data_IF_735115456822
#
_entry.id   IF_735115456822
#
_cell.length_a   1.000
_cell.length_b   1.000
_cell.length_c   1.000
_cell.angle_alpha   90.00
_cell.angle_beta   90.00
_cell.angle_gamma   90.00
#
_symmetry.space_group_name_H-M   'P 1'
#
loop_
_entity.id
_entity.type
_entity.pdbx_description
1 polymer ?
#
# COMPACT_ATOMS: atom_id res chain seq x y z
N UNK A 1 -21.12 19.83 12.06
CA UNK A 1 -19.76 19.26 11.73
C UNK A 1 -18.91 19.13 12.60
N UNK A 2 -18.58 17.65 12.75
CA UNK A 2 -17.62 17.22 13.79
C UNK A 2 -16.89 16.11 13.70
N UNK A 3 -17.32 15.26 12.26
CA UNK A 3 -17.07 13.52 12.11
C UNK A 3 -15.40 13.68 11.85
N UNK A 4 -14.60 12.87 11.73
CA UNK A 4 -13.23 12.59 11.39
C UNK A 4 -13.42 11.52 10.24
N UNK A 5 -12.60 12.37 9.24
CA UNK A 5 -12.24 11.99 8.02
C UNK A 5 -11.31 10.71 8.22
N UNK A 6 -11.68 9.21 7.53
CA UNK A 6 -10.87 8.61 7.33
C UNK A 6 -10.39 8.18 5.98
N UNK A 7 -8.91 7.97 5.79
CA UNK A 7 -8.42 7.94 4.65
C UNK A 7 -8.18 6.50 4.51
N UNK A 8 -8.04 6.14 3.02
CA UNK A 8 -7.70 5.09 2.46
C UNK A 8 -6.47 4.45 1.41
N UNK A 9 -5.54 4.34 1.59
CA UNK A 9 -4.25 4.42 1.44
C UNK A 9 -3.87 3.22 1.54
N UNK A 10 -3.48 2.28 0.94
CA UNK A 10 -3.24 0.95 1.69
C UNK A 10 -1.52 0.95 1.90
N UNK A 11 -0.75 -0.03 2.55
CA UNK A 11 0.63 -0.17 2.70
C UNK A 11 1.20 -0.22 1.47
N UNK A 12 0.34 -0.81 -0.09
CA UNK A 12 0.97 -0.66 -1.36
C UNK A 12 1.69 0.62 -1.88
N UNK A 13 0.16 1.15 -1.81
CA UNK A 13 0.31 3.04 -2.13
C UNK A 13 0.82 3.17 -1.54
N UNK A 14 1.35 3.97 -0.03
CA UNK A 14 2.30 4.30 0.86
C UNK A 14 3.85 3.74 0.55
N UNK A 15 3.52 2.71 0.14
CA UNK A 15 5.29 2.12 -0.24
C UNK A 15 5.75 3.33 -1.28
N UNK A 16 5.29 3.04 -2.43
CA UNK A 16 5.65 3.66 -3.35
C UNK A 16 5.38 4.81 -3.81
N UNK A 17 4.45 5.19 -2.64
CA UNK A 17 4.29 6.96 -2.83
C UNK A 17 3.03 7.39 -3.95
N UNK A 18 2.71 6.34 -4.23
CA UNK A 18 1.49 6.67 -4.98
C UNK A 18 0.09 7.11 -4.66
N UNK A 19 0.55 8.01 -3.88
CA UNK A 19 -0.25 9.29 -3.72
C UNK A 19 -0.22 10.67 -3.50
N UNK A 20 -1.43 11.34 -2.90
CA UNK A 20 -1.27 12.84 -3.65
C UNK A 20 -1.39 13.46 -1.82
N UNK A 21 -0.66 14.19 -1.78
CA UNK A 21 -0.07 15.20 -0.45
C UNK A 21 -1.47 15.71 -0.37
N UNK A 22 -1.93 16.15 0.69
CA UNK A 22 -2.81 16.92 1.32
C UNK A 22 -4.60 16.18 0.00
N UNK A 23 -4.32 15.71 -0.69
CA UNK A 23 -5.61 14.57 -1.35
C UNK A 23 -5.64 13.67 -0.62
N UNK A 24 -5.78 11.88 -1.00
CA UNK A 24 -6.32 11.03 -0.38
C UNK A 24 -5.51 10.84 0.59
N UNK A 25 -4.04 11.38 1.01
CA UNK A 25 -3.88 11.60 2.58
C UNK A 25 -4.04 12.13 3.36
N UNK A 26 -4.98 12.84 3.51
CA UNK A 26 -5.64 13.77 4.23
C UNK A 26 -6.84 13.11 4.80
N UNK A 27 -6.44 12.69 5.83
CA UNK A 27 -7.64 13.02 7.38
C UNK A 27 -7.10 12.56 8.66
N UNK A 28 -7.93 12.12 9.46
CA UNK A 28 -7.56 11.83 10.98
C UNK A 28 -7.07 10.39 11.13
N UNK A 29 -7.64 9.31 10.24
CA UNK A 29 -6.96 7.86 10.80
C UNK A 29 -7.10 7.51 9.41
N UNK A 30 -6.65 5.81 9.54
CA UNK A 30 -6.37 5.10 8.37
C UNK A 30 -6.48 3.84 8.71
N UNK A 31 -7.45 2.85 8.68
CA UNK A 31 -7.93 1.74 9.31
C UNK A 31 -6.89 0.68 7.92
N UNK A 32 -6.92 0.87 6.85
CA UNK A 32 -5.93 -0.23 6.18
C UNK A 32 -4.59 0.39 5.63
N UNK A 33 -4.18 1.06 6.54
CA UNK A 33 -2.48 1.71 6.59
C UNK A 33 -1.37 0.77 5.97
N UNK A 34 -1.73 -0.17 7.22
CA UNK A 34 -0.71 -1.13 7.13
C UNK A 34 -1.27 -3.09 6.43
N UNK A 35 -1.83 -2.75 5.55
CA UNK A 35 -2.43 -3.72 4.76
C UNK A 35 -1.87 -3.56 3.20
N UNK A 36 -1.30 -4.43 2.34
CA UNK A 36 -0.98 -4.82 1.10
C UNK A 36 -2.20 -4.86 0.15
N UNK A 37 -2.15 -4.08 -1.18
CA UNK A 37 -3.17 -4.57 -1.69
C UNK A 37 -3.86 -5.59 -2.18
N UNK A 38 -3.02 -6.87 -2.46
CA UNK A 38 -4.00 -8.28 -1.94
C UNK A 38 -4.02 -8.39 -0.89
N UNK A 39 -3.71 -8.10 0.24
CA UNK A 39 -4.35 -8.00 1.93
C UNK A 39 -6.04 -7.63 1.77
N UNK A 40 -5.98 -6.58 1.46
CA UNK A 40 -7.25 -5.59 1.17
C UNK A 40 -8.02 -6.56 0.57
N UNK A 41 -8.26 -6.51 -1.00
CA UNK A 41 -8.70 -7.84 -1.32
C UNK A 41 -9.41 -9.07 -0.84
N UNK A 42 -8.36 -9.78 -0.26
CA UNK A 42 -8.44 -11.04 0.66
C UNK A 42 -9.58 -10.47 1.75
N UNK A 43 -9.31 -9.46 2.51
CA UNK A 43 -10.19 -8.81 3.31
C UNK A 43 -11.28 -8.59 3.02
N UNK A 44 -11.74 -8.08 2.04
CA UNK A 44 -13.00 -7.64 1.19
C UNK A 44 -13.78 -8.98 0.96
N UNK A 45 -13.45 -10.00 0.47
CA UNK A 45 -13.49 -11.39 0.08
C UNK A 45 -14.30 -11.46 1.62
N UNK A 46 -13.41 -11.83 2.59
CA UNK A 46 -13.32 -12.57 3.67
C UNK A 46 -14.77 -11.80 4.32
N UNK A 47 -14.46 -10.35 4.27
CA UNK A 47 -15.82 -9.56 4.99
C UNK A 47 -17.46 -9.66 4.54
N UNK A 48 -17.00 -10.19 3.04
CA UNK A 48 -18.91 -10.54 2.79
C UNK A 48 -19.37 -11.68 3.08
N UNK A 49 -18.31 -12.40 3.30
CA UNK A 49 -18.46 -14.00 3.36
C UNK A 49 -18.75 -14.37 5.54
N UNK A 50 -18.16 -13.02 6.15
CA UNK A 50 -18.10 -13.18 7.53
C UNK A 50 -18.61 -11.65 8.13
N UNK A 51 -19.70 -12.16 9.02
CA UNK A 51 -19.80 -10.54 9.77
C UNK A 51 -19.13 -11.51 11.43
N UNK A 52 -18.21 -10.23 12.02
CA UNK A 52 -17.48 -10.47 13.47
C UNK A 52 -18.78 -9.85 14.25
N UNK A 53 -18.76 -10.67 15.30
CA UNK A 53 -20.04 -10.22 16.58
C UNK A 53 -20.21 -8.88 17.00
N UNK A 54 -18.93 -8.19 16.80
CA UNK A 54 -18.64 -6.69 17.15
C UNK A 54 -18.86 -5.82 16.05
N UNK A 55 -18.82 -6.32 15.09
CA UNK A 55 -19.27 -5.30 13.73
C UNK A 55 -20.35 -4.72 13.70
N UNK A 56 -20.60 -3.62 13.56
CA UNK A 56 -21.31 -2.47 13.13
C UNK A 56 -22.08 -2.07 12.34
N UNK A 57 -21.51 -3.15 11.30
CA UNK A 57 -21.89 -3.36 9.78
C UNK A 57 -22.85 -4.11 9.34
N UNK A 58 -23.66 -3.80 8.38
CA UNK A 58 -24.82 -5.48 8.18
C UNK A 58 -24.07 -6.70 7.81
N UNK A 59 -25.41 -7.43 8.08
CA UNK A 59 -24.84 -8.51 7.00
C UNK A 59 -24.77 -9.11 5.97
N UNK A 60 -24.14 -10.20 5.58
CA UNK A 60 -23.91 -10.27 3.96
C UNK A 60 -22.98 -9.89 2.92
N UNK A 61 -23.77 -9.60 1.87
CA UNK A 61 -22.54 -8.71 1.34
C UNK A 61 -22.73 -7.40 1.14
N UNK A 62 -21.79 -7.21 1.70
CA UNK A 62 -21.15 -5.37 1.71
C UNK A 62 -20.75 -4.53 1.33
N UNK A 63 -19.35 -5.22 0.03
CA UNK A 63 -18.72 -4.62 -0.96
C UNK A 63 -19.14 -5.94 -2.06
N UNK A 64 -19.33 -4.97 -3.11
CA UNK A 64 -20.27 -5.20 -4.38
C UNK A 64 -18.81 -6.10 -5.06
N UNK A 65 -19.25 -7.15 -5.65
CA UNK A 65 -18.82 -7.76 -6.62
C UNK A 65 -18.13 -6.85 -7.96
N UNK A 66 -18.39 -6.31 -8.22
CA UNK A 66 -18.14 -5.44 -9.29
C UNK A 66 -16.90 -4.21 -9.16
N UNK A 67 -16.85 -4.30 -7.85
CA UNK A 67 -15.61 -3.04 -7.47
C UNK A 67 -14.34 -3.70 -6.83
N UNK A 68 -15.20 -5.39 -6.27
CA UNK A 68 -13.59 -6.63 -6.32
C UNK A 68 -12.80 -6.73 -8.00
N UNK A 69 -13.70 -6.92 -9.16
CA UNK A 69 -13.72 -7.70 -10.31
C UNK A 69 -13.13 -6.65 -10.92
N UNK A 70 -13.27 -5.10 -10.27
CA UNK A 70 -12.66 -3.61 -11.49
C UNK A 70 -10.99 -3.86 -11.28
N UNK A 71 -10.34 -4.16 -12.08
CA UNK A 71 -9.35 -4.31 -12.36
C UNK A 71 -8.52 -2.98 -11.35
N UNK A 72 -7.56 -2.42 -11.13
CA UNK A 72 -7.40 -1.25 -9.74
C UNK A 72 -6.44 -0.74 -10.80
N UNK A 73 -6.97 0.50 -11.27
CA UNK A 73 -7.21 1.55 -12.04
C UNK A 73 -6.85 3.08 -11.12
N UNK A 74 -6.00 4.31 -11.34
CA UNK A 74 -5.67 5.36 -10.77
C UNK A 74 -6.74 6.01 -11.79
N UNK A 75 -7.93 6.54 -11.56
CA UNK A 75 -9.19 7.08 -11.90
C UNK A 75 -9.06 8.35 -12.02
N UNK A 76 -7.66 9.04 -12.50
CA UNK A 76 -7.23 10.49 -12.31
C UNK A 76 -6.74 11.01 -13.88
N UNK A 77 -7.37 10.30 -14.80
CA UNK A 77 -7.15 11.02 -16.04
C UNK A 77 -8.04 10.27 -17.72
N UNK A 78 -9.46 10.16 -18.15
CA UNK A 78 -8.99 10.00 -19.64
C UNK A 78 -7.94 10.06 -20.21
N UNK A 79 -7.66 8.58 -21.01
CA UNK A 79 -6.54 8.54 -21.74
C UNK A 79 -4.95 8.43 -20.90
N UNK A 80 -5.14 8.03 -19.86
CA UNK A 80 -4.11 7.52 -19.15
C UNK A 80 -4.12 5.89 -18.73
N UNK A 81 -3.57 5.22 -19.20
CA UNK A 81 -2.72 3.76 -18.34
C UNK A 81 -2.31 3.51 -17.57
N UNK A 82 -2.82 2.59 -16.17
CA UNK A 82 -1.50 2.83 -15.55
C UNK A 82 -0.53 2.01 -15.76
N UNK A 83 -0.26 1.43 -16.87
CA UNK A 83 0.41 0.12 -16.88
C UNK A 83 1.78 0.66 -17.59
N UNK A 84 1.44 2.02 -17.12
CA UNK A 84 3.63 2.74 -17.61
C UNK A 84 4.19 3.41 -15.99
N UNK A 85 3.96 2.85 -15.00
CA UNK A 85 4.57 3.11 -13.78
C UNK A 85 5.05 1.84 -12.55
N UNK A 86 3.82 1.02 -12.65
CA UNK A 86 4.09 -0.05 -11.22
C UNK A 86 3.64 -1.37 -12.34
N UNK A 87 4.15 -2.83 -11.62
CA UNK A 87 3.58 -4.23 -12.03
C UNK A 87 2.55 -4.51 -11.27
N UNK A 88 1.99 -5.59 -11.48
CA UNK A 88 0.80 -5.88 -10.63
C UNK A 88 0.87 -6.32 -9.72
N UNK A 89 -0.63 -5.54 -8.94
CA UNK A 89 0.13 -5.79 -6.98
C UNK A 89 0.71 -7.18 -6.43
N UNK A 90 0.15 -7.88 -7.44
CA UNK A 90 0.86 -9.54 -6.56
C UNK A 90 2.17 -9.37 -6.98
N UNK A 91 3.16 -8.62 -7.54
CA UNK A 91 3.92 -8.97 -8.28
C UNK A 91 5.15 -7.50 -6.80
N UNK A 92 4.75 -6.54 -7.18
CA UNK A 92 4.52 -5.06 -6.25
C UNK A 92 4.73 -5.62 -5.01
N UNK A 93 3.50 -6.20 -4.55
CA UNK A 93 3.46 -6.67 -2.72
C UNK A 93 4.06 -7.51 -2.44
N UNK A 94 4.80 -8.84 -3.53
CA UNK A 94 5.93 -9.86 -2.87
C UNK A 94 7.62 -8.39 -3.22
N UNK A 95 7.16 -7.78 -3.71
CA UNK A 95 8.74 -7.30 -3.81
C UNK A 95 8.66 -6.26 -2.75
N UNK A 96 7.69 -5.68 -2.56
CA UNK A 96 7.32 -4.96 -0.93
C UNK A 96 7.61 -5.29 -0.06
N UNK A 97 7.04 -6.63 0.14
CA UNK A 97 7.09 -7.50 1.63
C UNK A 97 8.60 -8.06 1.95
N UNK A 98 9.63 -8.22 0.67
CA UNK A 98 10.90 -8.49 0.61
C UNK A 98 12.38 -7.38 1.34
N UNK A 99 11.44 -5.94 0.58
CA UNK A 99 12.13 -4.96 0.70
C UNK A 99 11.49 -4.15 2.15
N UNK A 100 10.39 -4.38 2.70
CA UNK A 100 10.11 -3.99 4.27
C UNK A 100 10.13 -4.68 5.12
N UNK A 101 9.37 -5.66 4.92
CA UNK A 101 8.91 -6.74 6.33
C UNK A 101 10.36 -7.37 6.68
N UNK A 102 10.84 -8.10 5.55
CA UNK A 102 12.34 -8.67 5.44
C UNK A 102 13.72 -7.89 5.20
N UNK A 103 13.78 -6.61 5.10
CA UNK A 103 14.77 -6.12 4.77
C UNK A 103 15.79 -6.94 4.27
N UNK A 104 15.32 -7.27 2.87
CA UNK A 104 15.85 -8.21 2.02
C UNK A 104 16.79 -7.29 1.55
N UNK A 105 17.92 -7.31 1.02
CA UNK A 105 18.97 -6.91 -0.34
C UNK A 105 18.71 -7.13 -1.26
N UNK A 106 18.80 -6.61 -2.10
CA UNK A 106 18.13 -6.40 -3.92
C UNK A 106 19.11 -7.56 -4.37
N UNK A 107 19.83 -8.32 -4.30
CA UNK A 107 20.84 -9.68 -4.98
C UNK A 107 20.00 -10.70 -4.09
N UNK A 108 19.09 -10.60 -3.00
CA UNK A 108 18.86 -11.19 -2.55
C UNK A 108 17.15 -11.48 -3.05
N UNK A 109 16.74 -10.73 -3.39
CA UNK A 109 15.40 -10.35 -3.75
C UNK A 109 15.64 -10.87 -5.66
N UNK A 110 15.93 -10.41 -6.38
CA UNK A 110 16.76 -10.95 -7.44
C UNK A 110 17.17 -12.38 -7.71
N UNK A 111 17.88 -13.09 -6.46
CA UNK A 111 18.02 -14.27 -6.26
C UNK A 111 16.61 -15.35 -6.11
N UNK A 112 15.40 -14.73 -6.10
CA UNK A 112 14.04 -15.24 -6.04
C UNK A 112 13.26 -14.90 -6.91
N UNK A 113 13.92 -15.09 -8.01
CA UNK A 113 13.51 -14.77 -9.76
C UNK A 113 12.76 -13.54 -10.07
N UNK A 114 12.98 -12.13 -9.20
CA UNK A 114 12.39 -11.47 -9.84
C UNK A 114 13.68 -10.72 -10.67
N UNK A 115 13.25 -9.81 -12.07
CA UNK A 115 13.91 -8.76 -12.48
C UNK A 115 14.98 -7.59 -12.40
N UNK A 116 16.63 -7.56 -11.98
CA UNK A 116 16.86 -6.71 -11.07
C UNK A 116 16.37 -5.30 -11.29
N UNK A 117 16.21 -4.96 -12.70
CA UNK A 117 15.45 -3.55 -12.92
C UNK A 117 14.34 -3.06 -12.10
N UNK A 118 13.45 -4.09 -11.99
CA UNK A 118 12.01 -4.15 -11.65
C UNK A 118 12.01 -3.95 -9.93
N UNK A 119 12.97 -4.72 -9.08
CA UNK A 119 13.71 -4.73 -8.02
C UNK A 119 14.41 -2.91 -7.64
N UNK A 120 15.24 -2.80 -8.17
CA UNK A 120 15.71 -1.73 -8.13
C UNK A 120 14.96 -0.20 -8.43
N UNK A 121 13.97 -0.13 -9.01
CA UNK A 121 12.32 0.70 -9.47
C UNK A 121 11.65 0.60 -8.16
N UNK A 122 11.40 -0.41 -7.71
CA UNK A 122 10.45 -0.39 -6.51
C UNK A 122 11.32 -0.03 -5.32
N UNK A 123 12.50 0.20 -5.01
CA UNK A 123 13.13 0.00 -3.84
C UNK A 123 13.44 1.87 -4.09
N UNK A 124 13.68 2.59 -5.70
CA UNK A 124 13.96 3.68 -5.41
C UNK A 124 12.41 4.25 -5.17
N UNK A 125 11.09 3.98 -5.29
CA UNK A 125 10.18 4.50 -5.41
C UNK A 125 10.39 4.29 -3.44
N UNK A 126 10.16 3.54 -3.34
CA UNK A 126 10.43 3.12 -1.82
C UNK A 126 11.13 3.95 -1.08
N UNK A 127 12.01 4.47 -1.35
CA UNK A 127 12.62 5.50 -0.47
C UNK A 127 11.94 7.32 -0.89
N UNK A 128 12.38 7.54 -2.60
CA UNK A 128 11.76 8.64 -2.35
C UNK A 128 10.30 9.06 -1.54
N UNK A 129 9.56 8.19 -1.58
CA UNK A 129 8.50 7.91 -1.08
C UNK A 129 7.98 8.63 0.80
N UNK A 130 9.53 8.61 0.89
CA UNK A 130 9.47 8.84 2.98
C UNK A 130 8.75 10.00 2.93
N UNK A 131 9.09 11.56 2.46
CA UNK A 131 8.25 12.55 2.35
C UNK A 131 6.75 12.39 2.87
N UNK A 132 6.75 11.98 1.80
CA UNK A 132 4.56 11.67 1.80
C UNK A 132 4.26 10.74 2.87
N UNK A 133 4.94 9.61 3.33
CA UNK A 133 5.13 8.95 4.57
C UNK A 133 4.79 9.66 6.13
N UNK A 134 5.42 10.68 5.92
CA UNK A 134 5.85 11.00 7.30
C UNK A 134 4.73 11.95 7.47
N UNK A 135 4.08 12.44 6.36
CA UNK A 135 2.80 13.24 6.94
C UNK A 135 1.45 12.24 6.63
N UNK A 136 1.90 11.13 6.22
CA UNK A 136 0.35 9.93 6.46
C UNK A 136 -0.69 10.18 7.41
N UNK A 137 -2.03 10.48 7.64
CA UNK A 137 -2.90 10.21 8.68
C UNK A 137 -2.09 8.82 9.59
N UNK A 138 -2.36 8.86 11.06
CA UNK A 138 -2.06 7.94 11.95
C UNK A 138 -2.99 6.44 11.39
N UNK A 139 -2.79 5.61 11.76
CA UNK A 139 -3.13 3.92 11.38
C UNK A 139 -2.95 2.89 12.02
N UNK A 140 -3.86 1.65 11.66
CA UNK A 140 -3.08 0.49 12.57
C UNK A 140 -2.02 -0.09 12.03
N UNK A 141 -1.15 -0.94 12.93
CA UNK A 141 -0.21 -1.66 12.70
C UNK A 141 -0.69 -2.94 13.17
N UNK A 142 -0.62 -3.74 12.08
CA UNK A 142 -0.54 -5.25 11.86
C UNK A 142 0.44 -6.02 11.19
N UNK A 143 1.05 -5.87 10.61
CA UNK A 143 2.72 -6.21 10.15
C UNK A 143 3.76 -6.39 11.45
N UNK A 144 4.67 -6.68 10.74
CA UNK A 144 6.20 -6.84 11.36
C UNK A 144 6.51 -5.24 11.53
N UNK A 145 6.56 -4.37 10.52
CA UNK A 145 7.40 -3.71 10.48
C UNK A 145 6.12 -2.31 9.43
N UNK A 146 5.93 -1.53 10.72
CA UNK A 146 5.35 -0.45 9.98
C UNK A 146 5.65 0.57 8.81
N UNK A 147 5.21 2.13 8.20
CA UNK A 147 6.13 2.68 8.12
C UNK A 147 5.69 4.02 9.28
N UNK A 148 6.78 4.43 9.62
CA UNK A 148 6.58 5.43 11.14
C UNK A 148 8.14 4.81 12.05
N UNK A 149 7.42 4.06 13.21
CA UNK A 149 8.19 3.56 14.45
C UNK A 149 9.24 2.51 14.06
N UNK A 150 8.57 1.64 12.86
CA UNK A 150 9.81 0.44 12.78
C UNK A 150 10.77 0.80 12.15
N UNK A 151 10.04 1.17 11.08
CA UNK A 151 11.02 1.60 9.79
C UNK A 151 11.12 3.22 9.61
N UNK A 152 12.59 4.17 9.73
CA UNK A 152 12.97 4.85 9.87
C UNK A 152 13.82 5.17 8.93
N UNK A 153 13.44 5.83 7.71
CA UNK A 153 14.27 6.48 6.78
C UNK A 153 14.52 8.04 7.04
N UNK A 154 15.89 8.52 6.51
CA UNK A 154 16.00 10.09 6.26
C UNK A 154 15.29 10.61 4.76
N UNK A 155 14.26 11.65 4.76
CA UNK A 155 13.89 12.16 3.68
C UNK A 155 15.07 12.59 2.40
N UNK A 156 15.96 13.22 3.09
CA UNK A 156 17.69 13.35 2.25
C UNK A 156 18.33 11.82 2.32
N UNK A 157 18.19 11.23 0.99
CA UNK A 157 18.39 10.09 1.22
C UNK A 157 18.93 9.53 -0.29
N UNK A 158 20.52 9.39 -0.39
CA UNK A 158 21.30 9.07 -1.70
C UNK A 158 22.03 7.41 -1.88
N UNK A 159 21.47 6.92 -0.55
CA UNK A 159 21.89 5.70 -0.72
C UNK A 159 21.12 4.73 -1.76
N UNK A 160 21.70 4.17 -2.25
CA UNK A 160 21.47 3.20 -3.39
C UNK A 160 22.11 1.74 -3.19
N UNK A 161 21.43 0.25 -2.87
CA UNK A 161 21.66 -1.17 -3.03
C UNK A 161 21.59 -1.00 -4.03
N UNK A 162 22.87 -0.93 -4.80
CA UNK A 162 23.55 -1.05 -6.12
C UNK A 162 25.31 -1.74 -5.94
#
# INVERSE_FOLDING_TARGET
>A
FGSMVVTTGNKSEMSVGYATLYGDMNGGFNPIKDLYKMQVYKLAAWRNENLPPDCLGPNGIVIPQNIIDKAPSAELRPDQTDQDSLPPYPVLDAILECLVEHDMAVDDIVARGYERDLVERIEHLLYIAEYKRRQSAPGVKITRKNFGRDRRYPITNRFRDR
#
